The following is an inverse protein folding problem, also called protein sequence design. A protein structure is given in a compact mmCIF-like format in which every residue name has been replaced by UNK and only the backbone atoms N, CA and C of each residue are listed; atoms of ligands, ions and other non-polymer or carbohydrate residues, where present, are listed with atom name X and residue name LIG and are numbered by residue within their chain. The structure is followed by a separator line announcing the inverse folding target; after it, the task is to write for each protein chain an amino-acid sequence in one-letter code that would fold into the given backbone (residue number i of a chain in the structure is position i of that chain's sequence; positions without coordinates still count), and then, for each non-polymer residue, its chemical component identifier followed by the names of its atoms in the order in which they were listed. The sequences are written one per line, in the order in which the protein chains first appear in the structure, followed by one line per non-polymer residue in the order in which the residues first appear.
data_IF_619615332286
#
_entry.id   IF_619615332286
#
_cell.length_a   1.000
_cell.length_b   1.000
_cell.length_c   1.000
_cell.angle_alpha   90.00
_cell.angle_beta   90.00
_cell.angle_gamma   90.00
#
_symmetry.space_group_name_H-M   'P 1'
#
loop_
_entity.id
_entity.type
_entity.pdbx_description
1 polymer ?
#
# COMPACT_ATOMS: atom_id res chain seq x y z
N UNK A 1 18.62 -24.36 3.43
CA UNK A 1 17.50 -23.28 3.57
C UNK A 1 18.00 -22.21 1.73
N UNK A 2 17.85 -22.89 0.55
CA UNK A 2 18.33 -21.79 -0.10
C UNK A 2 17.85 -20.92 -0.29
N UNK A 3 19.20 -19.62 -0.31
CA UNK A 3 19.31 -18.29 -0.42
C UNK A 3 18.02 -16.98 -1.58
N UNK A 4 18.27 -18.17 -2.72
CA UNK A 4 17.26 -17.68 -4.05
C UNK A 4 15.33 -17.53 -3.53
N UNK A 5 14.99 -18.52 -2.38
CA UNK A 5 13.67 -18.32 -1.94
C UNK A 5 13.28 -16.55 -1.67
N UNK A 6 14.14 -16.04 -1.27
CA UNK A 6 14.35 -14.34 -0.40
C UNK A 6 15.28 -13.54 -1.29
N UNK A 7 15.34 -13.88 -2.31
CA UNK A 7 16.72 -13.06 -3.28
C UNK A 7 15.65 -12.49 -4.01
N UNK A 8 15.67 -10.83 -3.97
CA UNK A 8 15.21 -9.48 -4.38
C UNK A 8 13.66 -9.35 -3.91
N UNK A 9 13.39 -9.93 -2.73
CA UNK A 9 12.33 -9.65 -1.72
C UNK A 9 12.14 -8.76 -0.52
N UNK A 10 12.91 -7.47 -1.25
CA UNK A 10 12.77 -6.65 -0.23
C UNK A 10 11.50 -5.97 0.62
N UNK A 11 11.64 -4.95 1.29
CA UNK A 11 10.28 -3.88 1.62
C UNK A 11 10.78 -2.87 0.94
N UNK A 12 10.08 -2.28 0.05
CA UNK A 12 10.55 -0.99 -0.39
C UNK A 12 9.15 0.48 0.21
N UNK A 13 9.53 0.92 0.65
CA UNK A 13 8.15 2.86 0.56
C UNK A 13 8.57 3.58 -0.08
N UNK A 14 7.83 4.10 -1.03
CA UNK A 14 7.43 5.09 -2.06
C UNK A 14 6.94 6.07 -1.81
N UNK A 15 7.61 7.29 -1.65
CA UNK A 15 7.06 8.59 -1.36
C UNK A 15 6.78 9.31 -2.72
N UNK A 16 6.10 10.52 -2.32
CA UNK A 16 5.40 11.54 -3.07
C UNK A 16 6.37 12.45 -2.88
N UNK A 17 6.31 13.93 -4.03
CA UNK A 17 7.16 14.70 -3.94
C UNK A 17 7.29 15.41 -2.57
N UNK A 18 6.44 15.43 -1.80
CA UNK A 18 5.98 15.54 0.07
C UNK A 18 6.15 15.08 1.02
N UNK A 19 7.30 13.87 0.27
CA UNK A 19 7.78 12.87 1.70
C UNK A 19 6.62 11.81 1.87
N UNK A 20 5.66 12.20 1.73
CA UNK A 20 4.45 11.32 1.97
C UNK A 20 4.61 9.90 1.86
N UNK A 21 4.13 8.77 2.59
CA UNK A 21 4.09 7.27 2.15
C UNK A 21 2.79 6.72 1.16
N UNK A 22 3.13 6.72 -0.19
CA UNK A 22 2.01 6.31 -0.99
C UNK A 22 2.08 5.51 -1.54
N UNK A 23 3.24 4.04 -1.17
CA UNK A 23 3.10 3.00 -1.75
C UNK A 23 4.21 2.38 -0.62
N UNK A 24 3.16 0.91 0.29
CA UNK A 24 4.25 0.02 0.55
C UNK A 24 3.88 -1.10 -0.33
N UNK A 25 5.56 -1.68 -0.66
CA UNK A 25 5.69 -2.61 -2.15
C UNK A 25 6.32 -3.68 -1.15
N UNK A 26 5.62 -5.02 -1.29
CA UNK A 26 6.30 -6.25 -0.86
C UNK A 26 6.21 -7.20 -1.69
N UNK A 27 7.26 -8.40 -1.63
CA UNK A 27 7.09 -9.11 -2.93
C UNK A 27 7.03 -10.79 -2.34
N UNK A 28 6.10 -11.41 -2.80
CA UNK A 28 5.72 -12.58 -2.53
C UNK A 28 6.18 -13.35 -3.30
N UNK A 29 6.72 -14.85 -2.74
CA UNK A 29 7.28 -16.11 -3.41
C UNK A 29 6.74 -17.37 -2.64
N UNK A 30 6.19 -17.82 -3.29
CA UNK A 30 5.76 -19.46 -2.41
C UNK A 30 7.21 -20.44 -2.92
N UNK A 31 7.60 -21.17 -1.72
CA UNK A 31 8.47 -22.16 -1.88
C UNK A 31 8.35 -23.53 -2.72
N UNK A 32 6.95 -23.60 -3.09
CA UNK A 32 6.68 -24.37 -3.98
C UNK A 32 7.14 -23.79 -5.80
N UNK A 33 6.49 -22.51 -5.68
CA UNK A 33 6.68 -21.84 -7.05
C UNK A 33 7.89 -20.85 -6.87
N UNK A 34 9.45 -20.89 -7.19
CA UNK A 34 10.12 -20.25 -6.48
C UNK A 34 10.89 -19.28 -7.90
N UNK A 35 9.88 -19.57 -9.11
CA UNK A 35 10.30 -19.32 -10.26
C UNK A 35 8.49 -17.63 -10.53
N UNK A 36 7.87 -17.46 -9.13
CA UNK A 36 7.31 -16.84 -9.63
C UNK A 36 6.93 -16.30 -8.42
N UNK A 37 7.16 -14.38 -8.35
CA UNK A 37 7.16 -13.58 -7.37
C UNK A 37 6.08 -12.68 -7.37
N UNK A 38 5.22 -12.51 -6.74
CA UNK A 38 3.55 -11.78 -6.94
C UNK A 38 4.49 -9.94 -5.86
N UNK A 39 4.38 -8.99 -6.87
CA UNK A 39 4.60 -8.12 -6.32
C UNK A 39 2.92 -7.20 -5.46
N UNK A 40 3.17 -6.93 -4.22
CA UNK A 40 1.93 -6.35 -3.23
C UNK A 40 1.61 -4.96 -3.21
N UNK A 41 1.19 -4.60 -3.61
CA UNK A 41 0.96 -2.78 -3.39
C UNK A 41 0.22 -2.44 -2.51
N UNK A 42 0.26 -1.79 -1.20
CA UNK A 42 -0.74 -1.19 -0.59
C UNK A 42 -0.48 0.20 -0.89
N UNK A 43 -1.35 0.69 -1.08
CA UNK A 43 -2.08 2.29 -1.56
C UNK A 43 -2.39 2.95 -0.80
N UNK A 44 -1.73 4.39 -0.56
CA UNK A 44 -2.51 5.14 0.39
C UNK A 44 -2.71 6.24 -0.57
N UNK A 45 -3.58 7.28 -0.55
CA UNK A 45 -3.71 8.74 -1.19
C UNK A 45 -3.95 9.70 0.14
N UNK A 46 -3.37 10.67 -0.13
CA UNK A 46 -3.82 11.95 0.58
C UNK A 46 -4.50 12.61 -0.27
N UNK A 47 -5.08 14.01 0.28
CA UNK A 47 -6.02 15.00 -0.28
C UNK A 47 -4.77 15.98 -0.39
N UNK A 48 -5.52 17.38 -1.20
CA UNK A 48 -4.31 18.26 -1.44
C UNK A 48 -4.26 18.79 -0.10
N UNK A 49 -4.40 19.02 1.05
CA UNK A 49 -3.74 19.70 2.25
C UNK A 49 -3.06 18.53 2.74
N UNK A 50 -2.81 17.14 2.56
CA UNK A 50 -1.80 16.14 2.49
C UNK A 50 -2.52 15.17 3.93
N UNK A 51 -3.48 15.44 4.13
CA UNK A 51 -4.48 14.30 5.23
C UNK A 51 -4.42 13.03 4.31
N UNK A 52 -4.50 11.83 4.93
CA UNK A 52 -5.13 10.49 3.98
C UNK A 52 -5.93 10.28 3.72
N UNK A 53 -6.32 10.13 2.50
CA UNK A 53 -8.14 9.89 1.98
C UNK A 53 -8.32 8.92 1.81
N UNK A 54 -7.37 7.53 1.45
CA UNK A 54 -7.86 6.61 1.14
C UNK A 54 -6.74 5.37 1.16
N UNK A 55 -6.61 4.31 1.64
CA UNK A 55 -5.80 2.89 1.43
C UNK A 55 -6.62 2.02 1.18
N UNK A 56 -5.52 1.26 0.38
CA UNK A 56 -6.09 0.11 -0.50
C UNK A 56 -4.75 -0.82 -0.16
N UNK A 57 -5.43 -2.63 -0.05
CA UNK A 57 -4.61 -3.45 -0.39
C UNK A 57 -4.37 -3.92 -1.96
N UNK A 58 -3.60 -4.58 -2.27
CA UNK A 58 -3.46 -5.08 -3.37
C UNK A 58 -4.88 -5.85 -4.12
N UNK A 59 -5.51 -6.33 -3.13
CA UNK A 59 -6.63 -7.16 -3.74
C UNK A 59 -7.45 -6.37 -4.10
N UNK A 60 -7.94 -5.44 -2.97
CA UNK A 60 -9.44 -4.53 -2.92
C UNK A 60 -9.03 -3.47 -3.81
N UNK A 61 -7.38 -3.00 -3.96
CA UNK A 61 -7.52 -2.20 -4.88
C UNK A 61 -7.42 -2.85 -6.68
N UNK A 62 -7.23 -3.94 -6.61
CA UNK A 62 -7.20 -4.97 -7.92
C UNK A 62 -8.76 -4.54 -8.37
N UNK A 63 -9.51 -4.69 -7.39
CA UNK A 63 -11.01 -5.08 -7.70
C UNK A 63 -12.10 -2.95 -7.66
N UNK A 64 -10.85 -2.04 -7.51
CA UNK A 64 -11.51 -0.98 -7.79
C UNK A 64 -11.95 -0.64 -6.41
N UNK A 65 -12.06 -0.92 -5.21
CA UNK A 65 -12.01 -0.88 -3.70
C UNK A 65 -10.60 0.09 -2.93
N UNK A 66 -11.40 0.17 -1.87
CA UNK A 66 -10.55 0.89 -0.79
C UNK A 66 -10.82 -0.15 0.52
N UNK A 67 -9.91 -0.21 1.36
CA UNK A 67 -9.87 -0.74 2.91
C UNK A 67 -10.38 0.21 3.68
N UNK A 68 -9.59 1.27 3.56
CA UNK A 68 -10.28 2.90 4.39
C UNK A 68 -10.42 4.30 3.36
N UNK A 69 -11.46 4.52 3.56
CA UNK A 69 -11.58 6.42 2.87
C UNK A 69 -11.90 7.40 4.06
N UNK A 70 -11.21 8.04 4.42
CA UNK A 70 -11.53 9.18 4.89
C UNK A 70 -11.87 10.19 4.84
N UNK A 71 -12.65 10.68 5.83
CA UNK A 71 -13.20 12.43 5.44
C UNK A 71 -12.54 13.36 6.65
N UNK A 72 -11.84 14.59 6.57
CA UNK A 72 -11.40 15.02 7.56
C UNK A 72 -12.30 16.78 7.49
N UNK A 73 -11.80 17.00 8.45
CA UNK A 73 -12.65 18.43 8.52
C UNK A 73 -11.05 19.51 8.10
N UNK A 74 -11.18 20.92 8.35
CA UNK A 74 -10.36 21.75 8.10
C UNK A 74 -8.76 21.78 9.11
N UNK A 75 -8.98 20.93 9.84
CA UNK A 75 -7.86 20.80 10.92
C UNK A 75 -7.59 19.68 10.88
N UNK A 76 -7.81 18.63 10.34
CA UNK A 76 -7.65 17.27 10.15
C UNK A 76 -7.82 16.27 10.97
N UNK A 77 -9.16 16.91 11.76
CA UNK A 77 -9.42 15.99 12.20
C UNK A 77 -10.54 14.60 11.61
N UNK A 78 -10.37 13.13 11.67
CA UNK A 78 -11.57 12.18 11.04
C UNK A 78 -13.17 12.74 11.48
N UNK A 79 -14.05 13.05 10.71
CA UNK A 79 -14.95 13.13 10.84
C UNK A 79 -15.21 12.28 10.38
N UNK A 80 -15.50 10.92 9.48
CA UNK A 80 -15.33 9.81 8.76
C UNK A 80 -15.08 8.95 8.57
N UNK A 81 -14.95 7.99 8.51
CA UNK A 81 -14.02 6.42 8.00
C UNK A 81 -15.53 5.53 7.61
N UNK A 82 -14.79 5.22 6.69
CA UNK A 82 -15.63 3.74 5.98
C UNK A 82 -14.34 2.48 6.29
N UNK A 83 -15.21 1.43 6.17
CA UNK A 83 -13.99 0.17 5.58
C UNK A 83 -14.76 -1.06 5.49
#
# INVERSE_FOLDING_TARGET
MGTSLFSKTPSVTAFDNRGRVIRNIAWHRHPDFPDITDERITRHRFDARGLPSQSADPRLYAAGLANFSYLHDLNGTPLRTQS
#
